data_IF_499921746311
#
_entry.id   IF_499921746311
#
_cell.length_a   1.000
_cell.length_b   1.000
_cell.length_c   1.000
_cell.angle_alpha   90.00
_cell.angle_beta   90.00
_cell.angle_gamma   90.00
#
_symmetry.space_group_name_H-M   'P 1'
#
loop_
_entity.id
_entity.type
_entity.pdbx_description
1 polymer ?
#
# COMPACT_ATOMS: atom_id res chain seq x y z
N UNK A 1 -38.95 -3.69 3.46
CA UNK A 1 -38.45 -4.94 3.82
C UNK A 1 -37.33 -5.01 3.08
N UNK A 2 -36.49 -5.14 4.17
CA UNK A 2 -34.91 -4.89 4.13
C UNK A 2 -34.39 -5.35 2.93
N UNK A 3 -33.86 -5.16 2.12
CA UNK A 3 -33.26 -5.12 0.90
C UNK A 3 -31.86 -4.32 1.45
N UNK A 4 -32.01 -3.43 2.03
CA UNK A 4 -30.82 -2.45 2.21
C UNK A 4 -29.97 -2.91 3.65
N UNK A 5 -29.96 -4.05 4.24
CA UNK A 5 -29.25 -4.48 5.05
C UNK A 5 -28.04 -5.43 4.38
N UNK A 6 -28.28 -6.13 3.08
CA UNK A 6 -27.47 -6.84 2.86
C UNK A 6 -26.34 -6.19 1.76
N UNK A 7 -27.06 -4.96 1.47
CA UNK A 7 -26.00 -4.04 0.73
C UNK A 7 -25.20 -3.10 1.48
N UNK A 8 -25.24 -2.78 2.59
CA UNK A 8 -24.75 -2.05 3.39
C UNK A 8 -23.49 -3.12 4.09
N UNK A 9 -23.17 -3.89 3.86
CA UNK A 9 -22.64 -5.34 4.14
C UNK A 9 -21.73 -5.25 2.71
N UNK A 10 -21.75 -5.28 2.08
CA UNK A 10 -21.48 -5.44 1.01
C UNK A 10 -20.36 -4.32 0.63
N UNK A 11 -19.94 -2.72 0.94
CA UNK A 11 -19.30 -1.92 1.17
C UNK A 11 -18.16 -2.24 1.88
N UNK A 12 -18.43 -2.57 3.38
CA UNK A 12 -17.18 -3.08 3.93
C UNK A 12 -16.72 -3.94 3.67
N UNK A 13 -17.08 -4.91 3.67
CA UNK A 13 -17.06 -6.38 3.16
C UNK A 13 -15.97 -5.78 2.32
N UNK A 14 -16.64 -5.44 0.90
CA UNK A 14 -15.15 -4.83 -0.46
C UNK A 14 -14.27 -3.85 0.35
N UNK A 15 -14.17 -3.09 1.17
CA UNK A 15 -13.27 -2.42 1.92
C UNK A 15 -12.37 -3.25 2.45
N UNK A 16 -13.13 -4.23 3.12
CA UNK A 16 -11.87 -5.22 3.58
C UNK A 16 -11.72 -6.19 3.26
N UNK A 17 -12.22 -6.86 2.29
CA UNK A 17 -12.25 -8.07 1.26
C UNK A 17 -10.95 -7.21 0.03
N UNK A 18 -11.27 -5.66 -0.31
CA UNK A 18 -10.00 -5.14 -1.01
C UNK A 18 -9.08 -5.21 -0.57
N UNK A 19 -8.72 -4.90 1.01
CA UNK A 19 -7.61 -5.63 2.02
C UNK A 19 -7.22 -6.76 2.13
N UNK A 20 -8.30 -7.59 1.56
CA UNK A 20 -7.87 -8.77 1.43
C UNK A 20 -7.78 -9.54 0.22
N UNK A 21 -8.03 -8.92 -0.61
CA UNK A 21 -7.93 -8.90 -2.20
C UNK A 21 -6.63 -8.10 -2.99
N UNK A 22 -5.98 -7.13 -2.15
CA UNK A 22 -4.97 -6.81 -2.38
C UNK A 22 -3.53 -7.54 -2.44
N UNK A 23 -4.05 -8.68 -1.45
CA UNK A 23 -3.03 -10.06 -1.60
C UNK A 23 -3.32 -10.39 -3.13
N UNK A 24 -4.12 -10.29 -3.83
CA UNK A 24 -4.33 -10.91 -5.57
C UNK A 24 -4.17 -9.80 -6.07
N UNK A 25 -3.95 -8.30 -5.95
CA UNK A 25 -3.25 -7.76 -7.34
C UNK A 25 -2.47 -7.76 -7.82
N UNK A 26 -1.15 -8.68 -6.97
CA UNK A 26 0.02 -9.08 -7.15
C UNK A 26 -0.10 -10.04 -8.56
N UNK A 27 -1.55 -10.34 -8.69
CA UNK A 27 -1.67 -11.66 -10.02
C UNK A 27 -1.81 -11.10 -11.18
N UNK A 28 -2.24 -9.92 -11.09
CA UNK A 28 -2.93 -8.81 -11.82
C UNK A 28 -2.03 -8.35 -12.80
N UNK A 29 -0.77 -7.85 -12.43
CA UNK A 29 0.55 -7.52 -12.85
C UNK A 29 0.93 -8.80 -14.27
N UNK A 30 0.11 -9.99 -13.91
CA UNK A 30 0.77 -11.36 -14.49
C UNK A 30 0.46 -10.90 -16.51
N UNK A 31 0.87 -9.65 -17.05
CA UNK A 31 0.71 -9.62 -18.48
C UNK A 31 0.75 -10.95 -19.13
N UNK A 32 0.08 -11.18 -20.46
CA UNK A 32 -0.05 -12.55 -20.91
C UNK A 32 0.78 -13.60 -20.46
N UNK A 33 0.71 -15.07 -19.57
CA UNK A 33 1.10 -15.54 -19.29
C UNK A 33 2.02 -16.17 -20.93
N UNK A 34 3.47 -15.97 -21.17
CA UNK A 34 4.26 -16.61 -22.38
C UNK A 34 4.01 -17.76 -21.35
N UNK A 35 3.91 -19.00 -22.18
CA UNK A 35 3.70 -19.69 -21.78
C UNK A 35 5.62 -20.20 -21.46
N UNK A 36 5.53 -20.25 -19.95
CA UNK A 36 7.04 -20.93 -19.69
C UNK A 36 7.92 -21.84 -20.39
N UNK A 37 7.15 -22.55 -21.40
CA UNK A 37 7.62 -23.50 -21.89
C UNK A 37 8.33 -22.53 -23.27
N UNK A 38 7.98 -22.02 -23.86
CA UNK A 38 8.15 -20.65 -24.81
C UNK A 38 9.06 -20.35 -24.77
N UNK A 39 9.57 -19.45 -23.38
CA UNK A 39 10.06 -18.54 -23.34
C UNK A 39 11.39 -19.33 -22.67
N UNK A 40 11.42 -20.20 -22.02
CA UNK A 40 12.74 -20.96 -21.10
C UNK A 40 13.01 -22.44 -22.06
N UNK A 41 12.47 -22.77 -23.51
CA UNK A 41 12.70 -24.16 -24.32
C UNK A 41 13.27 -24.97 -23.08
N UNK A 42 12.66 -25.98 -23.51
CA UNK A 42 12.90 -27.58 -22.57
C UNK A 42 14.28 -27.75 -22.56
N UNK A 43 14.94 -27.19 -21.81
CA UNK A 43 16.48 -27.96 -21.71
C UNK A 43 16.31 -28.67 -19.75
N UNK A 44 16.64 -29.90 -20.03
CA UNK A 44 16.55 -30.39 -18.83
C UNK A 44 17.33 -30.24 -17.78
N UNK A 45 16.97 -29.51 -16.54
CA UNK A 45 18.05 -28.50 -15.53
C UNK A 45 18.80 -29.56 -14.55
N UNK A 46 20.09 -28.89 -14.87
CA UNK A 46 21.30 -29.88 -14.31
C UNK A 46 20.95 -30.05 -13.01
N UNK A 47 20.90 -31.33 -12.67
CA UNK A 47 20.39 -31.73 -10.93
C UNK A 47 22.02 -31.21 -10.10
N UNK A 48 21.95 -30.92 -9.17
CA UNK A 48 23.33 -30.70 -8.12
C UNK A 48 22.65 -31.18 -7.42
N UNK A 49 23.00 -32.27 -6.68
CA UNK A 49 22.88 -32.50 -5.21
C UNK A 49 23.16 -31.61 -3.72
N UNK A 50 22.17 -31.77 -3.05
CA UNK A 50 22.27 -30.70 -1.79
C UNK A 50 23.39 -30.49 -1.29
N UNK A 51 23.92 -32.08 -0.60
CA UNK A 51 25.75 -31.83 -0.54
C UNK A 51 26.76 -30.61 -1.11
N UNK A 52 26.47 -30.78 -2.17
CA UNK A 52 27.47 -30.39 -2.82
C UNK A 52 27.09 -28.48 -3.38
N UNK A 53 25.99 -27.71 -2.53
CA UNK A 53 25.62 -26.26 -2.25
C UNK A 53 26.47 -25.83 -1.14
N UNK A 54 26.66 -24.62 -1.51
CA UNK A 54 27.40 -23.83 -0.72
C UNK A 54 26.65 -23.42 0.81
N UNK A 55 25.26 -23.03 0.64
CA UNK A 55 24.67 -22.08 1.46
C UNK A 55 22.99 -22.88 1.03
N UNK A 56 22.32 -23.24 2.05
CA UNK A 56 20.67 -23.68 2.02
C UNK A 56 20.01 -22.88 2.84
N UNK A 57 18.98 -22.30 2.26
CA UNK A 57 17.80 -21.29 3.18
C UNK A 57 16.93 -21.80 2.46
N UNK A 58 16.65 -22.41 3.55
CA UNK A 58 15.13 -23.36 3.81
C UNK A 58 13.54 -22.24 3.89
N UNK A 59 13.62 -20.84 3.78
CA UNK A 59 12.51 -20.15 3.48
C UNK A 59 11.95 -19.94 4.25
N UNK A 60 11.67 -20.22 5.24
CA UNK A 60 10.38 -20.14 6.11
C UNK A 60 9.24 -21.16 5.36
N UNK A 61 9.64 -21.98 4.21
CA UNK A 61 8.64 -23.41 3.92
C UNK A 61 9.27 -24.06 3.66
N UNK A 62 8.37 -25.62 4.46
CA UNK A 62 9.67 -26.77 4.34
C UNK A 62 9.98 -27.30 3.27
N UNK A 63 9.07 -26.88 2.25
CA UNK A 63 9.24 -27.70 0.95
C UNK A 63 10.19 -27.37 -0.02
N UNK A 64 10.33 -25.93 -0.14
CA UNK A 64 11.33 -25.48 -1.17
C UNK A 64 12.81 -24.22 -0.31
N UNK A 65 13.79 -24.92 -0.85
CA UNK A 65 14.83 -23.81 -0.48
C UNK A 65 15.53 -23.16 -1.51
N UNK A 66 16.28 -21.69 -1.50
CA UNK A 66 16.90 -21.55 -1.97
C UNK A 66 18.53 -22.27 -1.65
N UNK A 67 19.27 -22.43 -2.94
CA UNK A 67 20.57 -23.33 -2.92
C UNK A 67 21.67 -22.27 -3.72
N UNK A 68 23.18 -22.21 -3.13
CA UNK A 68 23.89 -21.53 -3.56
C UNK A 68 25.10 -22.42 -4.08
N UNK A 69 25.95 -22.02 -4.81
CA UNK A 69 26.46 -22.76 -5.20
C UNK A 69 27.54 -21.84 -6.54
N UNK A 70 28.72 -21.81 -6.64
CA UNK A 70 29.77 -20.75 -6.66
C UNK A 70 29.40 -19.38 -6.82
N UNK A 71 28.60 -18.68 -5.87
CA UNK A 71 28.21 -16.92 -5.93
C UNK A 71 26.81 -17.45 -6.57
N UNK A 72 26.14 -18.55 -7.14
CA UNK A 72 25.04 -18.27 -7.78
C UNK A 72 23.92 -18.81 -7.29
N UNK A 73 22.80 -18.95 -7.13
CA UNK A 73 21.58 -18.96 -6.63
C UNK A 73 20.52 -20.05 -7.61
N UNK A 74 19.94 -20.90 -7.11
CA UNK A 74 18.67 -21.45 -7.54
C UNK A 74 17.53 -22.07 -6.53
N UNK A 75 16.30 -22.68 -7.27
CA UNK A 75 15.69 -23.14 -6.39
C UNK A 75 15.72 -25.01 -6.42
N UNK A 76 15.59 -25.24 -5.31
CA UNK A 76 15.60 -26.78 -5.01
C UNK A 76 14.25 -27.16 -4.01
N UNK A 77 13.78 -28.40 -4.63
CA UNK A 77 12.51 -28.71 -3.80
C UNK A 77 13.32 -29.82 -2.52
N UNK A 78 13.15 -29.90 -1.83
CA UNK A 78 14.03 -30.64 0.06
C UNK A 78 13.35 -32.02 -0.34
N UNK A 79 11.92 -31.93 -0.67
CA UNK A 79 11.06 -33.05 -0.73
C UNK A 79 11.16 -34.36 -1.48
N UNK A 80 11.68 -33.48 -2.75
CA UNK A 80 11.93 -34.54 -4.19
C UNK A 80 13.01 -34.52 -4.28
N UNK A 81 14.41 -34.09 -3.32
CA UNK A 81 15.37 -33.88 -3.80
C UNK A 81 16.06 -33.72 -5.37
N UNK A 82 15.21 -32.38 -5.64
CA UNK A 82 15.47 -31.89 -6.86
C UNK A 82 15.77 -30.51 -7.07
N UNK A 83 16.59 -30.19 -8.20
CA UNK A 83 16.45 -28.85 -8.70
C UNK A 83 15.24 -28.09 -9.33
N UNK A 84 14.87 -27.23 -9.07
CA UNK A 84 13.30 -26.53 -9.91
C UNK A 84 14.05 -25.65 -10.63
N UNK A 85 14.98 -24.88 -10.36
CA UNK A 85 15.66 -23.93 -11.76
C UNK A 85 17.37 -24.38 -11.97
N UNK A 86 17.71 -23.83 -12.59
CA UNK A 86 19.12 -23.87 -12.69
C UNK A 86 20.06 -23.70 -11.97
N UNK A 87 20.92 -23.54 -11.41
CA UNK A 87 21.67 -22.46 -10.13
C UNK A 87 22.47 -21.52 -10.72
N UNK A 88 21.86 -20.70 -11.49
CA UNK A 88 22.54 -19.23 -12.26
C UNK A 88 21.86 -18.48 -12.32
N UNK A 89 21.28 -18.17 -11.44
CA UNK A 89 20.40 -16.73 -10.68
C UNK A 89 21.43 -15.91 -9.74
N UNK A 90 21.74 -14.82 -9.86
CA UNK A 90 22.34 -13.87 -9.24
C UNK A 90 21.40 -13.65 -7.35
N UNK A 91 20.20 -13.62 -7.33
CA UNK A 91 19.94 -13.51 -6.57
C UNK A 91 18.69 -14.31 -6.81
N UNK A 92 18.40 -15.38 -5.53
CA UNK A 92 16.47 -15.70 -5.35
C UNK A 92 16.30 -15.84 -4.02
N UNK A 93 15.17 -15.69 -3.98
CA UNK A 93 14.65 -15.52 -2.62
C UNK A 93 12.95 -15.76 -2.41
N UNK A 94 12.41 -16.17 -1.42
CA UNK A 94 11.05 -16.63 -1.53
C UNK A 94 10.02 -15.28 -0.99
N UNK A 95 9.03 -15.19 -1.91
CA UNK A 95 8.16 -14.26 -1.93
C UNK A 95 6.88 -14.87 -1.12
N UNK A 96 5.92 -15.57 -1.74
CA UNK A 96 4.86 -15.87 -1.03
C UNK A 96 4.29 -17.39 -1.31
N UNK A 97 3.31 -17.82 -0.84
CA UNK A 97 2.51 -19.00 -1.21
C UNK A 97 1.38 -18.38 -1.12
N UNK A 98 0.35 -18.92 -2.55
CA UNK A 98 -0.90 -18.50 -3.11
C UNK A 98 -1.30 -20.41 -3.47
N UNK A 99 -2.15 -20.22 -2.85
CA UNK A 99 -3.35 -21.84 -2.68
C UNK A 99 -4.51 -21.29 -3.90
N UNK A 100 -4.65 -22.10 -4.50
CA UNK A 100 -5.54 -21.90 -5.67
C UNK A 100 -7.23 -22.20 -4.87
N UNK A 101 -8.48 -21.84 -5.64
CA UNK A 101 -9.40 -22.13 -4.76
C UNK A 101 -9.80 -23.75 -5.34
N UNK A 102 -8.75 -23.97 -5.99
CA UNK A 102 -9.36 -26.12 -6.50
C UNK A 102 -7.91 -26.42 -5.45
N UNK A 103 -7.40 -25.87 -4.54
CA UNK A 103 -6.06 -26.16 -3.83
C UNK A 103 -5.19 -26.81 -4.52
N UNK A 104 -4.54 -25.92 -5.52
CA UNK A 104 -3.53 -25.63 -6.30
C UNK A 104 -2.50 -24.97 -5.49
N UNK A 105 -1.50 -25.37 -4.98
CA UNK A 105 -0.30 -24.48 -4.11
C UNK A 105 0.78 -23.91 -4.94
N UNK A 106 0.95 -22.25 -5.29
CA UNK A 106 2.30 -22.02 -5.69
C UNK A 106 2.70 -21.39 -4.80
N UNK A 107 4.34 -21.32 -4.96
CA UNK A 107 5.11 -20.54 -4.51
C UNK A 107 5.78 -19.88 -4.58
N UNK A 108 6.11 -18.71 -4.51
CA UNK A 108 6.42 -17.34 -5.93
C UNK A 108 8.37 -17.18 -5.18
N UNK A 109 8.33 -17.53 -5.50
CA UNK A 109 10.24 -16.57 -5.36
C UNK A 109 10.77 -15.51 -6.44
N UNK A 110 11.23 -14.56 -5.69
CA UNK A 110 11.76 -13.35 -6.64
C UNK A 110 13.09 -13.86 -6.84
N UNK A 111 13.94 -13.37 -8.11
CA UNK A 111 14.70 -13.99 -8.68
C UNK A 111 15.57 -12.89 -9.88
N UNK A 112 16.80 -12.76 -9.34
CA UNK A 112 17.76 -11.90 -10.45
C UNK A 112 18.77 -13.16 -11.17
N UNK A 113 19.20 -12.40 -12.48
CA UNK A 113 20.20 -12.84 -13.54
C UNK A 113 20.60 -11.97 -14.28
N UNK A 114 21.47 -11.84 -14.17
CA UNK A 114 22.42 -10.18 -14.37
C UNK A 114 21.72 -8.76 -14.41
N UNK A 115 20.97 -8.25 -15.51
CA UNK A 115 19.99 -7.20 -15.74
C UNK A 115 18.44 -7.84 -15.77
N UNK A 116 18.20 -8.86 -16.00
CA UNK A 116 17.25 -9.59 -15.83
C UNK A 116 16.17 -9.64 -14.04
N UNK A 117 15.33 -9.10 -14.40
CA UNK A 117 14.54 -9.55 -12.64
C UNK A 117 13.22 -10.16 -13.09
N UNK A 118 12.72 -11.09 -11.88
CA UNK A 118 11.66 -10.92 -12.11
C UNK A 118 10.89 -12.30 -10.69
N UNK A 119 9.68 -12.66 -11.07
CA UNK A 119 9.17 -13.08 -10.21
C UNK A 119 8.91 -15.01 -10.92
N UNK A 120 9.32 -16.04 -10.11
CA UNK A 120 9.33 -17.14 -10.90
C UNK A 120 8.25 -18.30 -9.63
N UNK A 121 7.17 -18.65 -10.41
CA UNK A 121 5.95 -19.74 -9.43
C UNK A 121 6.55 -20.84 -9.70
N UNK A 122 6.11 -21.73 -8.30
CA UNK A 122 6.36 -23.10 -8.14
C UNK A 122 5.50 -24.07 -7.70
N UNK A 123 4.84 -24.68 -8.91
CA UNK A 123 3.56 -25.47 -8.72
C UNK A 123 4.08 -26.56 -7.74
N UNK A 124 3.35 -26.83 -6.69
CA UNK A 124 3.62 -27.47 -5.33
C UNK A 124 3.77 -28.80 -5.72
N UNK A 125 2.65 -29.15 -6.37
CA UNK A 125 2.42 -30.81 -6.99
C UNK A 125 3.76 -31.59 -8.07
N UNK A 126 4.34 -30.63 -8.97
CA UNK A 126 4.72 -31.03 -10.22
C UNK A 126 5.93 -30.38 -10.48
N UNK A 127 6.39 -29.52 -9.75
CA UNK A 127 7.42 -28.29 -10.23
C UNK A 127 7.54 -27.58 -11.00
N UNK A 128 6.40 -27.29 -11.63
CA UNK A 128 6.19 -26.78 -13.12
C UNK A 128 6.79 -25.70 -12.58
N UNK A 129 7.47 -24.55 -13.22
CA UNK A 129 7.94 -23.34 -13.13
C UNK A 129 6.68 -22.54 -13.55
N UNK A 130 6.18 -21.17 -13.17
CA UNK A 130 5.70 -20.10 -14.31
C UNK A 130 5.87 -18.90 -13.98
N UNK A 131 6.94 -18.47 -15.08
CA UNK A 131 7.90 -17.57 -14.59
C UNK A 131 7.09 -15.96 -15.55
N UNK A 132 8.11 -15.12 -14.93
CA UNK A 132 7.93 -14.12 -15.77
C UNK A 132 9.05 -13.32 -15.47
N UNK A 133 10.16 -12.80 -16.58
CA UNK A 133 11.35 -12.71 -16.45
C UNK A 133 10.88 -10.88 -16.61
N UNK A 134 11.18 -9.86 -16.25
CA UNK A 134 10.55 -8.63 -16.85
C UNK A 134 11.26 -8.00 -17.68
N UNK A 135 13.12 -8.45 -17.75
CA UNK A 135 14.20 -7.77 -18.04
C UNK A 135 15.04 -8.04 -18.62
N UNK A 136 14.31 -8.96 -19.96
CA UNK A 136 14.62 -9.42 -21.55
C UNK A 136 15.19 -8.50 -21.89
N UNK A 137 16.33 -8.16 -22.72
CA UNK A 137 16.64 -6.64 -23.47
C UNK A 137 15.93 -7.01 -24.97
N UNK A 138 15.28 -7.83 -25.45
CA UNK A 138 14.25 -7.54 -26.15
C UNK A 138 13.00 -7.11 -25.91
N UNK A 139 12.46 -7.24 -24.55
CA UNK A 139 11.34 -6.81 -23.36
C UNK A 139 11.98 -5.49 -23.04
N UNK A 140 12.86 -4.93 -22.81
CA UNK A 140 13.40 -3.69 -22.15
C UNK A 140 13.07 -2.62 -23.16
N UNK A 141 13.76 -3.52 -24.52
CA UNK A 141 13.52 -2.48 -25.44
C UNK A 141 11.91 -2.08 -26.11
N UNK A 142 11.23 -2.95 -26.16
CA UNK A 142 9.73 -3.03 -26.03
C UNK A 142 8.85 -1.78 -24.72
N UNK A 143 9.97 -2.44 -23.85
CA UNK A 143 9.06 -1.71 -22.11
C UNK A 143 9.27 0.10 -22.18
N UNK A 144 10.65 0.33 -22.98
CA UNK A 144 11.18 1.76 -23.45
C UNK A 144 10.20 2.51 -23.90
N UNK A 145 9.46 1.60 -25.19
CA UNK A 145 8.54 2.30 -25.95
C UNK A 145 7.32 2.15 -25.50
N UNK A 146 6.91 0.80 -24.72
CA UNK A 146 5.60 0.97 -23.79
C UNK A 146 5.78 1.50 -22.41
N UNK A 147 6.95 2.08 -21.55
CA UNK A 147 6.40 1.99 -20.29
C UNK A 147 5.88 3.43 -19.91
N UNK A 148 5.03 3.83 -18.72
CA UNK A 148 4.88 4.60 -18.22
C UNK A 148 5.13 6.01 -17.20
N UNK A 149 6.08 5.13 -16.90
CA UNK A 149 7.38 5.63 -16.41
C UNK A 149 7.97 7.03 -16.88
N UNK A 150 8.16 8.30 -16.02
CA UNK A 150 8.77 9.69 -16.23
C UNK A 150 9.79 9.51 -15.03
N UNK A 151 10.92 9.10 -16.42
CA UNK A 151 12.54 9.14 -15.52
C UNK A 151 12.80 10.58 -15.00
N UNK A 152 12.65 11.62 -15.10
CA UNK A 152 12.72 12.80 -14.60
C UNK A 152 12.09 12.70 -13.58
N UNK A 153 10.85 12.56 -13.53
CA UNK A 153 9.87 12.37 -12.37
C UNK A 153 10.59 10.72 -11.25
N UNK A 154 11.01 10.49 -11.76
CA UNK A 154 11.48 9.52 -10.91
C UNK A 154 12.52 9.67 -10.56
N UNK A 155 13.62 10.55 -10.86
CA UNK A 155 15.19 10.91 -10.61
C UNK A 155 14.56 11.99 -9.27
N UNK A 156 13.87 12.59 -9.80
CA UNK A 156 13.54 13.99 -8.81
C UNK A 156 12.78 13.07 -7.59
N UNK A 157 11.76 11.76 -7.83
CA UNK A 157 10.96 11.45 -6.35
C UNK A 157 12.09 10.39 -5.59
N UNK A 158 13.46 9.82 -6.33
CA UNK A 158 14.57 9.37 -5.46
C UNK A 158 15.50 10.71 -5.30
N UNK A 159 15.80 11.73 -5.27
CA UNK A 159 16.38 12.61 -4.89
C UNK A 159 15.89 13.40 -3.55
N UNK A 160 14.24 13.37 -3.81
CA UNK A 160 13.51 14.18 -2.52
C UNK A 160 13.74 12.60 -1.51
N UNK A 161 13.13 11.80 -1.95
CA UNK A 161 13.39 10.74 -0.77
C UNK A 161 14.62 10.45 -0.59
N UNK A 162 15.93 10.22 -0.94
CA UNK A 162 16.83 10.29 -0.27
C UNK A 162 17.23 11.57 0.92
N UNK A 163 17.29 12.73 0.45
CA UNK A 163 17.19 13.54 1.03
C UNK A 163 16.70 13.73 2.64
N UNK A 164 15.11 13.53 2.02
CA UNK A 164 14.20 13.17 3.37
C UNK A 164 14.33 12.18 4.20
N UNK A 165 14.82 11.28 3.89
CA UNK A 165 15.10 9.52 4.95
C UNK A 165 16.61 10.26 5.37
N UNK A 166 17.64 11.11 5.10
CA UNK A 166 18.67 11.73 5.90
C UNK A 166 17.88 12.36 6.81
N UNK A 167 17.08 13.46 6.56
CA UNK A 167 16.57 14.17 7.22
C UNK A 167 15.40 13.66 8.87
N UNK A 168 14.30 12.39 8.26
CA UNK A 168 14.27 11.96 9.25
C UNK A 168 14.30 10.97 9.86
N UNK A 169 15.74 10.49 9.33
CA UNK A 169 16.26 9.25 10.36
C UNK A 169 15.71 7.91 9.93
N UNK A 170 15.44 7.86 8.71
CA UNK A 170 14.24 6.79 8.00
C UNK A 170 15.13 5.54 7.96
N UNK A 171 14.86 4.59 8.12
CA UNK A 171 15.38 3.26 7.37
C UNK A 171 14.71 2.85 6.39
N UNK A 172 13.75 3.28 6.15
CA UNK A 172 13.09 2.56 4.74
C UNK A 172 12.45 3.56 4.15
N UNK A 173 12.47 4.17 3.27
CA UNK A 173 10.96 4.72 2.52
C UNK A 173 10.48 4.48 1.17
N UNK A 174 9.43 5.06 0.87
CA UNK A 174 8.71 4.57 -1.07
C UNK A 174 8.24 5.82 -1.40
N UNK A 175 7.97 6.05 -1.96
CA UNK A 175 7.13 6.84 -3.34
C UNK A 175 6.78 6.47 -4.47
N UNK A 176 5.20 6.65 -4.16
CA UNK A 176 4.74 6.58 -6.03
C UNK A 176 3.49 7.53 -6.12
N UNK A 177 3.96 7.62 -7.55
CA UNK A 177 3.41 8.52 -8.33
C UNK A 177 2.76 7.99 -9.52
N UNK A 178 1.13 7.93 -9.72
CA UNK A 178 0.41 7.70 -10.71
C UNK A 178 -0.43 9.19 -11.32
N UNK A 179 -0.29 9.08 -12.62
CA UNK A 179 -1.40 9.74 -13.08
C UNK A 179 -2.77 9.55 -13.20
N UNK A 180 -3.63 10.56 -12.18
CA UNK A 180 -4.59 10.27 -11.41
C UNK A 180 -5.61 10.58 -12.33
N UNK A 181 -5.91 10.74 -13.84
CA UNK A 181 -6.92 10.41 -14.73
C UNK A 181 -6.58 9.03 -15.73
N UNK A 182 -5.48 8.19 -15.85
CA UNK A 182 -5.07 7.48 -16.63
C UNK A 182 -5.27 6.11 -15.58
N UNK A 183 -4.83 6.70 -14.41
CA UNK A 183 -4.11 5.09 -12.94
C UNK A 183 -3.00 4.54 -13.31
N UNK A 184 -2.42 5.10 -14.83
CA UNK A 184 -1.10 4.90 -15.27
C UNK A 184 -0.14 5.52 -13.83
N UNK A 185 1.29 4.26 -13.17
CA UNK A 185 2.06 4.67 -12.81
C UNK A 185 3.23 5.39 -13.98
N UNK A 186 3.71 6.58 -12.90
CA UNK A 186 4.64 7.70 -13.17
C UNK A 186 6.14 7.30 -12.57
N UNK A 187 5.95 7.09 -11.32
CA UNK A 187 7.29 6.80 -10.57
C UNK A 187 7.04 5.51 -9.28
N UNK A 188 7.68 4.90 -9.11
CA UNK A 188 7.83 4.37 -7.97
C UNK A 188 9.24 3.99 -7.71
N UNK A 189 9.42 4.42 -6.37
CA UNK A 189 10.98 4.24 -6.13
C UNK A 189 10.86 3.76 -4.52
N UNK A 190 11.83 3.16 -4.26
CA UNK A 190 12.05 2.79 -2.78
C UNK A 190 13.78 2.87 -2.79
N UNK A 191 13.95 3.60 -0.96
CA UNK A 191 15.11 3.52 -0.52
C UNK A 191 15.15 2.86 0.55
N UNK A 192 16.30 2.28 1.26
CA UNK A 192 16.45 1.50 2.77
C UNK A 192 17.79 1.91 2.67
N UNK A 193 17.98 1.75 4.21
CA UNK A 193 19.55 2.64 4.90
C UNK A 193 20.26 1.23 4.82
N UNK A 194 21.57 1.83 3.98
CA UNK A 194 22.82 0.81 3.81
C UNK A 194 23.82 1.78 5.25
N UNK A 195 24.23 1.23 6.09
CA UNK A 195 25.29 1.82 6.80
C UNK A 195 25.10 3.39 6.69
N UNK A 196 25.63 3.70 6.46
CA UNK A 196 25.42 5.66 6.92
C UNK A 196 24.75 6.38 5.60
N UNK A 197 24.57 5.56 4.27
CA UNK A 197 23.95 5.94 3.08
C UNK A 197 22.39 5.07 2.53
N UNK A 198 22.28 5.51 1.47
CA UNK A 198 20.69 4.69 0.95
C UNK A 198 20.82 3.92 0.04
N UNK A 199 20.90 2.61 -0.32
CA UNK A 199 20.78 2.04 -1.59
C UNK A 199 19.30 1.59 -1.98
N UNK A 200 19.11 1.26 -3.15
CA UNK A 200 17.70 0.73 -3.33
C UNK A 200 16.94 -0.10 -2.73
N UNK A 201 16.01 0.15 -2.39
CA UNK A 201 14.85 -0.85 -1.43
C UNK A 201 13.89 -1.72 -2.65
N UNK A 202 13.78 -2.52 -1.44
CA UNK A 202 12.74 -3.67 -2.47
C UNK A 202 11.13 -2.68 -2.58
N UNK A 203 10.73 -1.88 -4.00
CA UNK A 203 9.62 -1.33 -4.19
C UNK A 203 8.07 -2.29 -3.86
N UNK A 204 8.18 -3.30 -4.12
CA UNK A 204 7.19 -4.37 -3.09
C UNK A 204 6.92 -4.57 -1.79
N UNK A 205 7.60 -4.24 -0.96
CA UNK A 205 7.82 -4.17 0.46
C UNK A 205 6.30 -3.44 1.22
N UNK A 206 6.02 -4.42 1.84
CA UNK A 206 4.37 -3.57 2.25
C UNK A 206 5.20 -3.32 3.54
N UNK A 207 5.00 -1.10 3.91
CA UNK A 207 5.61 -0.64 4.81
C UNK A 207 4.70 0.07 5.19
N UNK A 208 3.41 0.32 4.96
CA UNK A 208 2.57 1.50 5.57
C UNK A 208 1.01 0.35 6.09
N UNK A 209 0.47 0.85 7.28
CA UNK A 209 -0.68 0.20 7.67
C UNK A 209 -1.82 1.22 6.93
N UNK A 210 -2.46 0.36 6.75
CA UNK A 210 -3.65 1.21 5.65
C UNK A 210 -4.80 1.88 6.41
N UNK A 211 -4.68 2.24 8.07
CA UNK A 211 -5.37 2.81 8.49
C UNK A 211 -5.26 4.44 7.82
N UNK A 212 -4.28 4.86 7.32
CA UNK A 212 -4.23 6.49 7.05
C UNK A 212 -5.15 6.32 6.50
N UNK A 213 -6.29 5.50 5.55
CA UNK A 213 -7.66 5.39 4.77
C UNK A 213 -8.41 5.56 5.70
N UNK A 214 -8.68 5.24 6.78
CA UNK A 214 -10.00 4.97 7.68
C UNK A 214 -11.14 6.63 7.53
N UNK A 215 -10.05 7.61 7.26
CA UNK A 215 -11.43 8.63 6.84
C UNK A 215 -11.48 8.64 5.59
N UNK A 216 -10.81 8.35 4.58
CA UNK A 216 -11.46 7.93 3.41
C UNK A 216 -12.38 7.07 2.84
N UNK A 217 -12.57 5.57 3.90
CA UNK A 217 -13.77 4.73 3.85
C UNK A 217 -14.62 5.32 4.26
N UNK A 218 -14.59 6.23 5.77
CA UNK A 218 -15.62 6.01 6.48
C UNK A 218 -16.61 7.83 6.15
N UNK A 219 -15.47 8.81 5.38
CA UNK A 219 -16.54 10.02 4.70
C UNK A 219 -17.54 9.77 4.27
N UNK A 220 -17.80 9.41 3.18
CA UNK A 220 -18.32 8.58 2.45
C UNK A 220 -19.92 8.07 2.91
N UNK A 221 -19.49 7.54 3.82
CA UNK A 221 -20.69 6.76 4.66
C UNK A 221 -21.83 7.91 5.08
N UNK A 222 -21.26 9.07 5.61
CA UNK A 222 -22.08 9.86 5.86
C UNK A 222 -23.19 10.27 4.64
N UNK A 223 -22.90 10.28 3.61
CA UNK A 223 -24.14 10.30 2.62
C UNK A 223 -25.22 9.04 2.56
N UNK A 224 -24.91 7.97 3.07
CA UNK A 224 -25.62 6.74 3.01
C UNK A 224 -26.36 6.95 4.27
N UNK A 225 -26.21 7.39 5.12
CA UNK A 225 -26.92 7.70 6.31
C UNK A 225 -27.94 8.97 6.09
N UNK A 226 -28.26 9.60 4.86
CA UNK A 226 -28.42 10.85 5.12
C UNK A 226 -28.07 12.19 5.51
N UNK A 227 -26.96 12.02 5.76
CA UNK A 227 -26.30 13.02 6.75
C UNK A 227 -25.46 14.06 6.12
N UNK A 228 -25.49 15.02 6.78
CA UNK A 228 -24.80 16.21 5.87
C UNK A 228 -23.50 16.64 6.67
N UNK A 229 -22.47 17.33 5.58
CA UNK A 229 -21.37 17.53 6.37
C UNK A 229 -21.29 18.95 7.28
N UNK A 230 -22.64 19.72 7.12
CA UNK A 230 -23.40 20.88 8.07
C UNK A 230 -24.38 20.53 9.17
N UNK A 231 -24.06 19.33 9.06
CA UNK A 231 -25.24 18.83 10.65
C UNK A 231 -23.95 18.78 11.69
N UNK A 232 -24.91 19.02 12.88
CA UNK A 232 -23.58 19.33 14.49
C UNK A 232 -24.20 17.84 14.89
N UNK A 233 -22.76 16.81 15.36
CA UNK A 233 -22.25 15.90 16.39
C UNK A 233 -21.91 16.58 17.34
N UNK A 234 -22.24 15.82 18.09
CA UNK A 234 -21.29 15.72 19.64
C UNK A 234 -20.12 15.14 19.81
N UNK A 235 -19.26 15.15 19.92
CA UNK A 235 -17.94 14.62 19.91
C UNK A 235 -17.60 13.73 21.42
N UNK A 236 -18.42 14.43 22.66
CA UNK A 236 -18.75 14.12 23.65
C UNK A 236 -17.01 13.66 24.41
N UNK A 237 -16.61 15.51 24.22
CA UNK A 237 -15.15 15.60 25.03
C UNK A 237 -14.33 15.44 24.21
N UNK A 238 -14.44 14.15 22.81
CA UNK A 238 -13.30 13.68 22.78
C UNK A 238 -13.02 11.81 23.16
N UNK A 239 -13.71 11.45 23.75
CA UNK A 239 -14.25 10.28 24.35
C UNK A 239 -15.76 9.43 24.19
N UNK A 240 -15.85 8.23 23.01
CA UNK A 240 -16.80 7.78 22.93
C UNK A 240 -16.59 6.13 24.01
N UNK A 241 -17.49 6.08 24.87
CA UNK A 241 -17.20 4.53 25.74
C UNK A 241 -18.13 3.78 24.95
N UNK A 242 -17.40 2.18 24.88
CA UNK A 242 -18.51 1.39 24.08
C UNK A 242 -18.30 0.04 25.18
N UNK A 243 -19.56 0.27 26.22
CA UNK A 243 -19.87 -0.58 27.13
C UNK A 243 -18.50 0.34 28.45
N UNK A 244 -18.55 -1.19 29.15
CA UNK A 244 -17.74 0.01 30.29
C UNK A 244 -16.24 -0.55 30.12
N UNK A 245 -15.43 -0.81 29.04
CA UNK A 245 -14.00 -0.95 29.39
C UNK A 245 -13.41 -0.90 27.87
N UNK A 246 -14.41 -0.54 27.07
CA UNK A 246 -13.33 0.55 25.54
C UNK A 246 -13.78 1.46 25.17
N UNK A 247 -13.07 2.12 24.86
CA UNK A 247 -13.44 3.96 24.64
C UNK A 247 -12.73 4.03 23.07
N UNK A 248 -13.62 5.03 22.47
CA UNK A 248 -12.75 5.81 20.76
C UNK A 248 -12.48 6.94 21.60
N UNK A 249 -11.24 7.14 21.15
CA UNK A 249 -10.33 8.76 21.80
C UNK A 249 -9.89 9.60 20.50
N UNK A 250 -10.17 10.88 20.29
CA UNK A 250 -9.80 11.78 19.61
C UNK A 250 -8.19 11.68 20.46
N UNK A 251 -7.34 12.73 19.24
CA UNK A 251 -5.74 12.80 19.59
C UNK A 251 -6.01 13.61 21.13
N UNK A 252 -6.75 14.91 21.10
CA UNK A 252 -6.77 15.67 22.14
C UNK A 252 -7.95 15.65 23.08
N UNK A 253 -8.28 14.46 23.47
CA UNK A 253 -8.94 13.98 24.63
C UNK A 253 -8.57 14.55 25.57
N UNK A 254 -7.38 14.10 26.03
CA UNK A 254 -6.73 14.50 27.59
C UNK A 254 -6.32 16.06 27.87
N UNK A 255 -6.96 16.81 26.98
CA UNK A 255 -7.01 18.13 26.67
C UNK A 255 -8.69 19.26 26.76
N UNK A 256 -9.62 17.99 26.89
CA UNK A 256 -10.98 18.23 27.02
C UNK A 256 -11.67 17.72 25.58
N UNK A 257 -10.90 17.48 25.03
CA UNK A 257 -11.46 16.85 23.37
C UNK A 257 -12.18 17.72 22.91
N UNK A 258 -12.95 17.23 21.74
CA UNK A 258 -14.15 18.58 20.87
C UNK A 258 -15.80 18.02 21.50
N UNK A 259 -16.03 19.10 21.66
CA UNK A 259 -17.67 19.44 21.70
C UNK A 259 -18.29 19.08 20.70
N UNK A 260 -19.33 19.53 20.66
CA UNK A 260 -20.54 19.73 20.09
C UNK A 260 -19.96 21.02 18.47
N UNK A 261 -19.46 20.12 17.34
CA UNK A 261 -19.40 20.75 15.94
C UNK A 261 -19.93 20.27 14.46
N UNK A 262 -19.88 20.99 13.93
CA UNK A 262 -20.56 20.60 12.40
C UNK A 262 -19.50 19.17 11.98
N UNK A 263 -20.18 17.91 11.76
CA UNK A 263 -19.30 16.88 10.98
C UNK A 263 -18.42 17.59 9.84
N UNK A 264 -18.12 18.23 8.85
CA UNK A 264 -17.24 18.63 7.97
C UNK A 264 -16.20 19.60 8.92
N UNK A 265 -15.95 20.22 10.29
CA UNK A 265 -15.24 20.29 11.07
C UNK A 265 -14.52 18.95 11.71
N UNK A 266 -15.17 18.18 12.22
CA UNK A 266 -15.11 16.94 13.10
C UNK A 266 -14.00 16.50 12.05
N UNK A 267 -14.35 15.75 10.70
CA UNK A 267 -13.37 15.22 9.57
C UNK A 267 -12.44 15.55 9.74
N UNK A 268 -12.25 17.37 9.52
CA UNK A 268 -11.20 17.93 9.38
C UNK A 268 -10.39 17.69 10.07
N UNK A 269 -10.68 17.90 11.29
CA UNK A 269 -10.17 17.33 12.31
C UNK A 269 -9.35 16.35 12.70
N UNK A 270 -10.04 15.27 12.18
CA UNK A 270 -9.47 13.70 12.13
C UNK A 270 -10.38 13.08 13.47
N UNK A 271 -11.49 13.31 13.65
CA UNK A 271 -11.88 13.71 14.69
C UNK A 271 -12.22 11.33 15.13
N UNK A 272 -11.40 11.08 15.85
CA UNK A 272 -12.13 9.08 15.99
C UNK A 272 -13.77 9.11 16.41
N UNK A 273 -13.65 9.72 17.34
CA UNK A 273 -15.36 10.05 17.59
C UNK A 273 -16.42 10.36 16.22
N UNK A 274 -16.50 11.36 16.10
CA UNK A 274 -16.93 11.37 14.95
C UNK A 274 -16.71 10.63 13.89
N UNK A 275 -15.45 9.58 13.20
CA UNK A 275 -15.32 8.43 12.68
C UNK A 275 -16.47 7.18 13.31
N UNK A 276 -16.00 6.88 14.28
CA UNK A 276 -17.18 5.86 15.04
C UNK A 276 -18.26 6.55 15.05
N UNK A 277 -19.13 7.55 15.39
CA UNK A 277 -20.43 7.69 14.99
C UNK A 277 -20.77 7.33 13.66
N UNK A 278 -20.34 8.10 12.88
CA UNK A 278 -20.58 7.71 11.71
C UNK A 278 -20.83 6.05 11.40
N UNK A 279 -19.51 5.49 11.41
CA UNK A 279 -19.72 3.87 11.40
C UNK A 279 -20.88 3.65 11.89
N UNK A 280 -21.25 3.88 13.35
CA UNK A 280 -22.24 2.92 14.38
C UNK A 280 -23.27 3.48 13.70
N UNK A 281 -24.31 4.52 13.22
CA UNK A 281 -25.03 4.85 12.47
C UNK A 281 -25.15 4.07 11.01
N UNK A 282 -24.39 3.93 10.51
CA UNK A 282 -24.20 2.50 9.29
C UNK A 282 -24.37 1.29 9.77
N UNK A 283 -23.68 1.01 10.76
CA UNK A 283 -23.65 -0.52 10.86
C UNK A 283 -24.30 -1.35 12.65
N UNK A 284 -24.32 -0.48 13.10
CA UNK A 284 -25.04 -0.45 14.23
C UNK A 284 -23.86 -1.28 15.39
N UNK A 285 -24.49 -2.63 15.77
CA UNK A 285 -23.34 -3.20 16.55
C UNK A 285 -22.04 -3.82 16.01
N UNK A 286 -22.22 -3.72 14.47
CA UNK A 286 -20.96 -4.43 13.55
C UNK A 286 -19.78 -3.16 13.63
N UNK A 287 -20.43 -1.92 14.34
CA UNK A 287 -19.48 -0.79 13.88
C UNK A 287 -17.61 -1.01 14.63
N UNK A 288 -17.99 -1.63 16.01
CA UNK A 288 -17.18 -1.20 16.67
C UNK A 288 -16.11 -2.63 15.80
N UNK A 289 -16.20 -3.67 15.72
CA UNK A 289 -15.58 -4.87 14.68
C UNK A 289 -14.91 -4.35 13.28
N UNK A 290 -15.72 -3.41 12.49
CA UNK A 290 -15.18 -2.64 11.81
C UNK A 290 -13.99 -1.80 11.64
N UNK A 291 -14.09 -0.93 12.83
CA UNK A 291 -13.48 -0.26 13.03
C UNK A 291 -12.10 -0.64 13.37
N UNK A 292 -11.99 -1.45 14.28
CA UNK A 292 -10.63 -2.53 14.68
C UNK A 292 -10.28 -3.31 13.47
N UNK A 293 -10.86 -3.87 12.20
CA UNK A 293 -10.39 -4.20 10.80
C UNK A 293 -9.75 -2.85 10.45
N UNK A 294 -10.44 -1.75 10.19
CA UNK A 294 -10.04 -0.57 9.83
C UNK A 294 -8.75 0.25 10.21
N UNK A 295 -8.51 -0.19 11.71
CA UNK A 295 -7.29 0.42 12.09
C UNK A 295 -6.45 -0.69 12.97
N UNK A 296 -6.63 -1.93 12.30
CA UNK A 296 -5.36 -3.00 12.45
C UNK A 296 -4.12 -2.62 11.80
N UNK A 297 -3.19 -2.85 12.48
CA UNK A 297 -1.86 -3.24 12.10
C UNK A 297 -1.35 -4.75 11.72
N UNK A 298 -2.33 -5.53 11.33
CA UNK A 298 -2.22 -6.58 10.84
C UNK A 298 -2.12 -6.93 9.28
N UNK A 299 -2.60 -5.92 8.69
CA UNK A 299 -2.61 -5.54 7.16
C UNK A 299 -1.79 -4.49 7.01
N UNK A 300 -0.63 -4.45 5.91
CA UNK A 300 0.06 -3.32 5.25
C UNK A 300 -0.07 -3.30 3.57
N UNK A 301 0.60 -1.99 3.35
CA UNK A 301 0.53 -2.06 2.08
C UNK A 301 1.97 -0.79 1.85
N UNK A 302 1.87 -1.26 0.67
CA UNK A 302 2.48 -0.24 -0.12
C UNK A 302 2.54 1.16 -0.79
N UNK A 303 3.27 2.18 -0.91
CA UNK A 303 3.45 3.47 -1.70
C UNK A 303 2.03 3.29 -2.87
N UNK A 304 2.48 2.28 -3.70
CA UNK A 304 1.39 1.80 -5.27
C UNK A 304 0.55 1.61 -5.22
N UNK A 305 0.24 0.81 -3.83
CA UNK A 305 -1.48 0.25 -3.94
C UNK A 305 -1.91 1.23 -3.27
N UNK A 306 -0.92 2.38 -2.17
CA UNK A 306 -2.03 3.42 -1.34
C UNK A 306 -2.16 4.30 -2.32
N UNK A 307 -1.24 4.58 -3.17
CA UNK A 307 -1.63 5.75 -4.15
C UNK A 307 -3.23 5.82 -4.99
N UNK A 308 -2.99 4.10 -5.91
CA UNK A 308 -4.69 3.95 -6.46
C UNK A 308 -5.57 3.66 -5.71
N UNK A 309 -5.74 3.00 -4.30
CA UNK A 309 -6.68 3.16 -3.46
C UNK A 309 -7.41 4.23 -3.24
N UNK A 310 -6.75 5.86 -2.86
CA UNK A 310 -6.60 7.21 -2.59
C UNK A 310 -7.33 7.79 -3.97
N UNK A 311 -6.64 7.38 -4.94
CA UNK A 311 -7.34 7.82 -6.31
C UNK A 311 -8.27 7.12 -7.03
N UNK A 312 -8.74 5.74 -6.50
CA UNK A 312 -10.11 5.30 -7.11
C UNK A 312 -11.47 5.99 -5.80
N UNK A 313 -10.83 6.24 -4.46
CA UNK A 313 -11.82 6.54 -4.08
C UNK A 313 -11.96 8.37 -4.80
N UNK A 314 -10.98 8.78 -4.52
CA UNK A 314 -11.22 10.26 -4.82
C UNK A 314 -11.82 10.77 -6.28
N UNK A 315 -11.65 10.10 -7.17
CA UNK A 315 -11.95 10.55 -8.34
C UNK A 315 -12.59 9.60 -9.35
N UNK A 316 -12.73 8.56 -8.79
CA UNK A 316 -13.32 7.41 -9.82
C UNK A 316 -14.21 6.15 -9.16
N UNK A 317 -15.08 6.19 -9.48
CA UNK A 317 -15.82 4.96 -9.18
C UNK A 317 -15.16 3.27 -9.87
N UNK A 318 -13.76 3.77 -10.32
CA UNK A 318 -12.81 2.60 -11.20
C UNK A 318 -11.53 2.63 -10.21
N UNK A 319 -11.08 1.14 -9.94
CA UNK A 319 -9.95 1.30 -9.18
C UNK A 319 -9.25 1.00 -10.43
N UNK A 320 -8.24 1.61 -10.83
CA UNK A 320 -6.94 1.30 -12.40
C UNK A 320 -5.92 1.20 -11.30
N UNK A 321 -5.55 -0.03 -11.47
CA UNK A 321 -4.21 -0.40 -10.72
C UNK A 321 -3.00 -0.28 -11.57
N UNK A 322 -2.21 1.04 -11.47
CA UNK A 322 -1.39 1.48 -12.09
C UNK A 322 -0.11 0.22 -12.73
N UNK A 323 0.06 0.46 -13.93
CA UNK A 323 0.90 -1.11 -14.84
C UNK A 323 2.22 -0.08 -15.41
N UNK A 324 3.27 -1.29 -15.48
CA UNK A 324 4.71 -0.73 -16.15
C UNK A 324 4.37 -0.43 -17.49
N UNK A 325 2.88 -1.49 -18.31
CA UNK A 325 3.15 -1.82 -19.55
C UNK A 325 1.99 -0.90 -20.09
N UNK A 326 1.91 0.41 -20.72
CA UNK A 326 0.74 1.36 -21.42
C UNK A 326 -0.57 0.27 -21.31
N UNK A 327 -0.70 -0.97 -21.92
CA UNK A 327 -2.32 -1.37 -22.32
C UNK A 327 -2.81 -2.27 -21.36
N UNK A 328 -2.61 -2.99 -20.37
CA UNK A 328 -3.22 -3.67 -19.57
C UNK A 328 -3.65 -2.95 -18.28
N UNK A 329 -4.72 -2.63 -18.01
CA UNK A 329 -5.49 -1.81 -16.91
C UNK A 329 -6.42 -3.10 -16.88
N UNK A 330 -6.49 -3.33 -15.09
CA UNK A 330 -7.49 -3.71 -14.55
C UNK A 330 -8.50 -2.39 -13.82
N UNK A 331 -9.70 -2.89 -14.57
CA UNK A 331 -10.65 -1.78 -13.82
C UNK A 331 -11.02 -2.76 -13.03
N UNK A 332 -11.00 -2.52 -11.35
CA UNK A 332 -12.42 -2.71 -10.33
C UNK A 332 -13.15 -1.48 -10.17
N UNK A 333 -14.53 -1.34 -10.17
CA UNK A 333 -14.93 -0.54 -10.15
C UNK A 333 -15.68 0.04 -8.20
N UNK A 334 -15.61 0.74 -7.83
CA UNK A 334 -15.74 1.54 -6.40
C UNK A 334 -17.18 2.10 -6.99
N UNK A 335 -18.00 1.19 -7.08
CA UNK A 335 -19.88 1.59 -6.84
C UNK A 335 -20.24 1.39 -6.15
N UNK A 336 -19.65 1.84 -5.00
CA UNK A 336 -19.89 1.63 -3.57
C UNK A 336 -19.76 3.08 -3.12
N UNK A 337 -19.51 3.95 -3.64
CA UNK A 337 -18.86 5.50 -2.86
C UNK A 337 -19.61 6.34 -3.89
N UNK A 338 -21.18 6.51 -3.53
CA UNK A 338 -22.12 7.94 -4.36
C UNK A 338 -21.69 8.93 -4.61
N UNK A 339 -22.06 9.87 -5.60
CA UNK A 339 -21.89 10.79 -5.81
C UNK A 339 -21.70 12.12 -5.05
N UNK A 340 -22.62 12.22 -4.17
CA UNK A 340 -22.83 12.80 -2.87
C UNK A 340 -21.39 12.42 -1.77
N UNK A 341 -21.60 10.67 -1.40
CA UNK A 341 -20.41 10.34 -0.35
C UNK A 341 -18.73 10.85 -1.31
N UNK A 342 -18.90 10.81 -2.42
CA UNK A 342 -17.79 11.38 -2.77
C UNK A 342 -17.06 13.13 -2.76
N UNK A 343 -18.50 13.58 -2.67
CA UNK A 343 -17.91 14.98 -3.21
C UNK A 343 -18.07 15.48 -1.25
N UNK A 344 -18.49 14.90 -0.38
CA UNK A 344 -18.09 14.72 0.73
C UNK A 344 -16.65 14.62 1.55
N UNK A 345 -16.40 13.10 0.71
CA UNK A 345 -14.60 13.03 1.03
C UNK A 345 -14.00 14.13 0.57
N UNK A 346 -13.89 14.71 -1.20
CA UNK A 346 -13.44 15.44 -1.52
C UNK A 346 -13.18 16.53 -0.59
N UNK A 347 -14.38 17.20 -0.33
CA UNK A 347 -14.62 18.77 0.62
C UNK A 347 -13.85 18.68 1.94
N UNK A 348 -13.70 17.22 2.48
CA UNK A 348 -13.03 17.08 3.61
C UNK A 348 -12.12 17.08 3.27
N UNK A 349 -11.34 16.23 2.70
CA UNK A 349 -9.36 16.18 2.13
C UNK A 349 -9.65 17.75 2.07
N UNK A 350 -10.07 18.28 1.11
CA UNK A 350 -9.23 20.01 0.37
C UNK A 350 -9.63 20.46 1.87
N UNK A 351 -10.24 20.28 2.77
CA UNK A 351 -10.58 21.14 4.13
C UNK A 351 -9.50 20.68 5.35
N UNK A 352 -8.84 19.95 5.24
CA UNK A 352 -7.93 18.92 6.13
C UNK A 352 -6.68 20.06 5.87
N UNK A 353 -6.12 20.27 4.23
CA UNK A 353 -5.04 20.98 3.97
C UNK A 353 -5.59 22.42 4.03
N UNK A 354 -6.00 23.04 4.04
CA UNK A 354 -6.93 24.50 3.97
C UNK A 354 -7.81 24.99 5.36
N UNK A 355 -7.78 26.38 5.74
CA UNK A 355 -8.03 26.93 6.33
C UNK A 355 -8.00 26.52 8.18
N UNK A 356 -8.69 26.20 8.73
CA UNK A 356 -8.92 25.44 9.97
C UNK A 356 -8.56 23.67 10.49
N UNK A 357 -8.30 23.33 8.97
CA UNK A 357 -8.04 22.08 9.22
C UNK A 357 -6.89 21.63 9.65
N UNK A 358 -6.79 19.95 10.01
CA UNK A 358 -5.56 19.66 10.95
C UNK A 358 -4.03 20.20 10.68
N UNK A 359 -4.53 20.03 9.18
CA UNK A 359 -3.21 20.10 8.31
C UNK A 359 -2.69 21.14 7.45
N UNK A 360 -3.76 21.89 7.57
CA UNK A 360 -3.41 23.36 7.15
C UNK A 360 -2.02 24.19 7.04
N UNK A 361 -1.39 24.31 8.31
CA UNK A 361 -0.32 24.55 8.47
C UNK A 361 1.11 24.32 7.99
N UNK A 362 1.19 22.86 7.31
CA UNK A 362 1.94 22.58 6.34
C UNK A 362 1.85 22.29 5.60
N UNK A 363 0.68 22.03 5.14
CA UNK A 363 0.61 22.08 3.19
C UNK A 363 1.00 23.12 2.75
N UNK A 364 1.21 22.19 1.06
CA UNK A 364 1.55 23.34 0.25
C UNK A 364 1.40 24.36 -0.03
N UNK A 365 2.00 25.10 -0.15
CA UNK A 365 1.47 27.25 -0.71
C UNK A 365 1.31 27.45 -2.06
N UNK A 366 2.02 26.40 -2.91
CA UNK A 366 1.86 26.77 -4.29
C UNK A 366 1.20 26.10 -4.70
N UNK A 367 0.82 25.41 -4.37
CA UNK A 367 -0.42 23.95 -5.40
C UNK A 367 -1.66 23.55 -4.39
N UNK A 368 -2.63 23.40 -4.32
CA UNK A 368 -3.86 23.19 -3.17
C UNK A 368 -3.33 21.27 -3.41
N UNK A 369 -3.64 20.69 -2.55
CA UNK A 369 -3.49 19.00 -2.60
C UNK A 369 -5.14 18.58 -1.73
N UNK A 370 -5.35 17.73 -2.04
CA UNK A 370 -6.05 16.88 -0.98
C UNK A 370 -5.85 15.84 -1.39
N UNK A 371 -5.28 15.56 0.11
CA UNK A 371 -4.72 14.21 0.72
C UNK A 371 -4.67 13.99 2.62
N UNK A 372 -4.30 13.07 3.23
CA UNK A 372 -4.40 12.82 4.73
C UNK A 372 -2.34 12.19 4.67
N UNK A 373 -1.77 12.66 5.84
CA UNK A 373 -0.87 12.51 6.52
C UNK A 373 -1.37 11.36 7.68
N UNK A 374 -0.93 9.90 7.86
CA UNK A 374 -0.43 9.49 9.25
C UNK A 374 0.75 9.29 9.92
N UNK A 375 1.15 9.53 10.99
CA UNK A 375 2.00 8.70 11.71
C UNK A 375 1.82 8.18 12.81
N UNK A 376 2.20 6.96 13.07
CA UNK A 376 1.81 5.55 13.75
C UNK A 376 3.27 5.52 14.44
N UNK A 377 3.09 5.29 15.63
CA UNK A 377 4.09 4.28 16.46
C UNK A 377 4.03 3.05 16.37
N UNK A 378 4.49 2.47 16.33
CA UNK A 378 4.99 1.17 16.45
C UNK A 378 4.81 0.25 17.66
N UNK A 379 4.28 -0.80 17.99
CA UNK A 379 3.97 -1.05 19.12
C UNK A 379 5.58 -1.69 19.73
N UNK A 380 5.65 -1.94 21.01
CA UNK A 380 6.88 -2.73 21.78
C UNK A 380 6.75 -4.55 21.94
N UNK A 381 7.51 -4.77 21.30
CA UNK A 381 7.85 -6.38 20.83
C UNK A 381 7.66 -7.01 22.25
N UNK A 382 7.51 -7.78 22.82
CA UNK A 382 7.59 -8.64 24.03
C UNK A 382 9.02 -9.26 24.36
N UNK A 383 10.32 -8.64 23.38
CA UNK A 383 11.78 -8.98 23.59
C UNK A 383 12.08 -7.75 23.51
N UNK A 384 11.02 -6.35 24.10
CA UNK A 384 12.02 -4.92 24.09
C UNK A 384 12.42 -4.59 22.82
N UNK A 385 12.08 -4.96 21.83
CA UNK A 385 12.44 -4.63 20.44
C UNK A 385 11.25 -3.56 20.17
N UNK A 386 11.16 -2.18 19.77
CA UNK A 386 10.41 -1.18 19.18
C UNK A 386 9.83 -1.61 18.10
N UNK A 387 8.83 -1.73 17.28
CA UNK A 387 8.52 -1.97 16.06
C UNK A 387 9.09 -0.29 15.51
N UNK A 388 9.03 -0.53 14.31
CA UNK A 388 9.40 1.11 13.45
C UNK A 388 8.23 1.95 13.33
N UNK A 389 8.42 3.36 13.44
CA UNK A 389 7.17 3.95 13.94
C UNK A 389 7.07 4.28 12.34
N UNK A 390 5.84 4.64 11.74
CA UNK A 390 5.64 4.87 10.13
C UNK A 390 4.92 5.74 9.73
N UNK A 391 5.36 6.67 8.92
CA UNK A 391 4.78 8.26 8.94
C UNK A 391 4.57 7.87 7.24
N UNK A 392 2.96 8.48 6.90
CA UNK A 392 2.74 8.11 5.89
C UNK A 392 2.15 9.55 4.89
N UNK A 393 1.85 9.74 3.77
CA UNK A 393 1.25 10.50 3.18
C UNK A 393 0.41 9.87 2.09
N UNK A 394 -1.07 10.35 1.42
CA UNK A 394 -1.27 9.98 0.62
C UNK A 394 -2.06 11.14 -0.04
N UNK A 395 -2.26 11.46 -1.64
CA UNK A 395 -3.35 12.27 -1.93
C UNK A 395 -3.18 12.79 -3.10
N UNK A 396 -4.03 13.37 -3.75
CA UNK A 396 -3.69 14.06 -5.27
C UNK A 396 -3.59 15.03 -5.28
N UNK A 397 -3.01 15.72 -6.24
CA UNK A 397 -2.80 17.68 -6.81
C UNK A 397 -2.81 17.72 -8.03
N UNK A 398 -2.91 18.73 -8.69
CA UNK A 398 -4.14 20.06 -7.80
C UNK A 398 -5.27 19.15 -7.42
N UNK A 399 -5.37 19.73 -5.94
CA UNK A 399 -7.09 18.73 -5.18
C UNK A 399 -7.86 19.12 -6.27
N UNK A 400 -8.39 20.33 -7.30
CA UNK A 400 -9.79 20.70 -7.65
C UNK A 400 -10.20 19.85 -9.20
N UNK A 401 -8.56 19.50 -9.86
CA UNK A 401 -8.65 18.97 -11.09
C UNK A 401 -7.44 17.96 -10.72
N UNK A 402 -7.12 16.99 -10.30
CA UNK A 402 -6.02 16.22 -10.32
C UNK A 402 -5.80 15.51 -11.27
N UNK A 403 -4.03 16.03 -11.61
CA UNK A 403 -3.02 15.26 -12.46
C UNK A 403 -2.22 14.24 -11.85
N UNK A 404 -1.80 14.41 -10.36
CA UNK A 404 -1.32 12.85 -9.75
C UNK A 404 -1.91 12.92 -8.69
N UNK A 405 -1.70 11.21 -8.30
CA UNK A 405 -2.32 10.95 -6.99
C UNK A 405 -0.28 10.73 -6.59
N UNK A 406 -0.60 10.84 -5.36
CA UNK A 406 0.64 10.64 -4.73
C UNK A 406 0.88 9.93 -3.40
N UNK A 407 1.50 8.41 -3.48
CA UNK A 407 1.79 7.99 -1.80
C UNK A 407 3.37 8.26 -1.49
N UNK A 408 3.59 8.55 -0.05
CA UNK A 408 4.88 8.55 0.51
C UNK A 408 5.04 7.94 2.24
N UNK A 409 5.84 6.80 2.02
CA UNK A 409 5.73 6.16 3.12
C UNK A 409 7.32 6.30 3.42
N UNK A 410 7.74 6.26 5.00
CA UNK A 410 8.69 6.21 5.31
C UNK A 410 8.49 5.79 6.77
N UNK A 411 9.29 4.42 7.22
CA UNK A 411 10.14 3.31 8.15
C UNK A 411 10.91 4.15 8.86
N UNK A 412 11.06 4.62 10.53
CA UNK A 412 11.95 4.85 11.04
C UNK A 412 12.14 4.17 12.25
N UNK A 413 12.51 4.64 13.39
CA UNK A 413 13.20 3.87 14.82
C UNK A 413 11.96 4.98 15.23
N UNK A 414 11.19 4.46 16.20
CA UNK A 414 10.32 4.78 16.81
C UNK A 414 11.01 6.27 17.79
N UNK A 415 11.89 7.15 17.34
CA UNK A 415 11.92 7.62 18.41
C UNK A 415 10.88 9.60 17.77
N UNK A 416 10.37 10.05 18.77
CA UNK A 416 9.14 11.23 19.26
C UNK A 416 9.55 12.54 18.28
N UNK A 417 10.58 12.48 17.39
CA UNK A 417 11.30 13.86 17.28
C UNK A 417 10.35 14.82 16.34
N UNK A 418 10.02 13.67 15.34
CA UNK A 418 9.11 14.10 13.69
C UNK A 418 7.84 13.41 13.45
N UNK A 419 7.19 14.17 12.88
CA UNK A 419 5.71 13.92 13.46
C UNK A 419 5.47 14.69 11.30
N UNK A 420 4.02 14.68 11.04
CA UNK A 420 3.19 15.14 9.72
C UNK A 420 3.85 16.35 9.02
N UNK A 421 4.25 17.15 9.79
CA UNK A 421 5.08 18.48 9.73
C UNK A 421 6.38 18.15 8.81
N UNK A 422 6.51 17.70 9.35
CA UNK A 422 7.99 17.22 8.41
C UNK A 422 8.31 16.48 7.59
N UNK A 423 7.56 15.55 7.54
CA UNK A 423 7.12 14.34 5.84
C UNK A 423 6.61 15.52 4.72
N UNK A 424 5.45 16.88 5.46
CA UNK A 424 5.50 17.47 4.31
C UNK A 424 6.18 18.04 3.94
N UNK A 425 7.28 19.14 4.90
CA UNK A 425 8.38 19.55 4.94
C UNK A 425 9.60 19.16 3.82
N UNK A 426 9.82 18.14 4.47
CA UNK A 426 11.05 16.98 3.72
C UNK A 426 10.75 16.36 2.57
N UNK A 427 9.77 16.24 2.45
CA UNK A 427 9.56 15.51 1.26
C UNK A 427 7.87 15.71 0.23
N UNK A 428 6.71 15.63 0.96
CA UNK A 428 5.43 16.32 0.25
C UNK A 428 5.46 17.46 -0.36
N UNK A 429 6.07 18.77 0.09
CA UNK A 429 5.97 19.99 -0.58
C UNK A 429 7.18 20.03 -1.84
N UNK A 430 8.00 19.11 -1.78
CA UNK A 430 8.88 19.26 -2.78
C UNK A 430 8.79 18.43 -3.73
N UNK A 431 7.75 17.71 -3.82
CA UNK A 431 7.25 16.97 -4.62
C UNK A 431 6.00 17.53 -5.73
N UNK A 432 5.12 17.65 -4.51
CA UNK A 432 4.15 18.40 -5.40
C UNK A 432 4.20 19.96 -5.76
N UNK A 433 5.08 20.57 -5.60
CA UNK A 433 5.52 21.97 -6.04
C UNK A 433 6.45 22.34 -6.55
N UNK A 434 7.23 21.05 -7.08
CA UNK A 434 8.24 20.76 -8.50
C UNK A 434 7.18 21.36 -9.67
#
# INVERSE_FOLDING_TARGET
>A
MNTNKYFKLGLITMFLAFFGQLSFAQEVIVADTIDAEEAFGKKPITQVPLEQCEQIDTCSIAKFAVVSKGGKQGIYDLEKHENVTEIDLDVAGFSRRYVSEDGIEVFYFYVEKGIERGTIGVVGENNQTVGVWMDNPEYVAKLDECTTIDSVMTQKCQDVLSEGLKMLNGTYGQIAVIDAQTGRLKSWVALEKDRDDYSEGKLLKQACSPRILTLVGITPMLADINGSLNDKMDLCGGIYNIGDSISIRDHNWRSGGYGVMKCRQALTHKSNVAMFKILLVNHGDDAFGIWKKMNSDEKQTNAMELAALFNGAYQRNALTFPTLQGDSVTEETFDNITPLGRKYLQEVLIGLNKGNGIQASYAPKKVDIAGVYGNYQGKELENGEHKLAEMAFVGVFPAKKPRYALAVIINRPNEQTHGPKDLANGIVNNLVEW
#
